data_IF_586268529371
#
_entry.id   IF_586268529371
#
_cell.length_a   1.000
_cell.length_b   1.000
_cell.length_c   1.000
_cell.angle_alpha   90.00
_cell.angle_beta   90.00
_cell.angle_gamma   90.00
#
_symmetry.space_group_name_H-M   'P 1'
#
loop_
_entity.id
_entity.type
_entity.pdbx_description
1 polymer ?
#
# COMPACT_ATOMS: atom_id res chain seq x y z
N UNK A 1 0.04 8.17 -14.60
CA UNK A 1 0.10 9.85 -13.28
C UNK A 1 1.20 10.21 -14.54
N UNK A 2 1.62 11.82 -13.98
CA UNK A 2 2.62 12.25 -13.90
C UNK A 2 3.96 11.96 -12.97
N UNK A 3 5.01 11.98 -13.60
CA UNK A 3 6.14 11.77 -12.60
C UNK A 3 7.57 12.86 -13.27
N UNK A 4 8.32 12.99 -12.01
CA UNK A 4 9.24 13.94 -12.43
C UNK A 4 10.39 12.83 -12.54
N UNK A 5 10.90 12.85 -13.61
CA UNK A 5 12.36 11.79 -14.34
C UNK A 5 13.58 12.25 -13.82
N UNK A 6 14.40 12.06 -12.68
CA UNK A 6 15.44 12.79 -11.59
C UNK A 6 16.29 11.98 -12.16
N UNK A 7 17.79 12.03 -11.87
CA UNK A 7 19.47 10.84 -11.74
C UNK A 7 18.81 10.51 -10.67
N UNK A 8 19.45 8.84 -10.20
CA UNK A 8 19.37 8.08 -9.16
C UNK A 8 19.80 9.03 -8.25
N UNK A 9 21.07 9.74 -8.11
CA UNK A 9 21.67 10.54 -6.83
C UNK A 9 21.30 11.42 -6.58
N UNK A 10 19.98 12.19 -7.13
CA UNK A 10 19.23 12.94 -6.93
C UNK A 10 17.39 12.95 -6.01
N UNK A 11 17.49 11.98 -6.02
CA UNK A 11 16.09 11.18 -5.64
C UNK A 11 15.89 11.67 -4.29
N UNK A 12 16.64 11.91 -3.41
CA UNK A 12 16.07 12.56 -2.16
C UNK A 12 16.20 13.74 -1.97
N UNK A 13 16.67 14.87 -2.88
CA UNK A 13 16.69 16.31 -2.80
C UNK A 13 15.10 16.36 -3.51
N UNK A 14 14.99 16.52 -4.73
CA UNK A 14 13.77 16.10 -5.21
C UNK A 14 12.12 16.07 -4.94
N UNK A 15 12.68 14.71 -4.09
CA UNK A 15 11.75 14.02 -2.79
C UNK A 15 11.35 15.15 -2.19
N UNK A 16 12.18 15.89 -1.74
CA UNK A 16 11.85 16.93 -0.15
C UNK A 16 11.92 18.77 -0.48
N UNK A 17 11.78 18.59 -1.84
CA UNK A 17 11.64 19.91 -2.58
C UNK A 17 10.13 19.52 -3.16
N UNK A 18 10.07 18.53 -3.83
CA UNK A 18 8.61 18.34 -3.94
C UNK A 18 7.67 18.12 -3.38
N UNK A 19 8.09 17.88 -1.90
CA UNK A 19 7.34 17.62 -1.04
C UNK A 19 6.82 19.15 -0.18
N UNK A 20 7.98 19.94 -0.50
CA UNK A 20 7.98 21.58 0.48
C UNK A 20 7.22 22.17 -0.53
N UNK A 21 6.87 21.91 -1.76
CA UNK A 21 5.74 22.67 -3.21
C UNK A 21 4.53 21.86 -2.35
N UNK A 22 4.35 20.75 -1.75
CA UNK A 22 3.50 20.23 -1.67
C UNK A 22 2.95 19.56 -3.43
N UNK A 23 4.22 19.36 -4.45
CA UNK A 23 3.20 18.31 -5.41
C UNK A 23 3.90 17.34 -5.53
N UNK A 24 4.42 16.55 -4.55
CA UNK A 24 5.01 15.14 -4.10
C UNK A 24 3.52 14.27 -3.97
N UNK A 25 2.94 13.55 -4.98
CA UNK A 25 2.08 12.47 -4.72
C UNK A 25 3.02 11.32 -3.52
N UNK A 26 1.81 11.46 -1.96
CA UNK A 26 2.30 10.58 -0.95
C UNK A 26 2.02 9.01 -1.17
N UNK A 27 0.64 8.59 -2.14
CA UNK A 27 0.05 7.38 -2.09
C UNK A 27 0.99 6.73 -3.11
N UNK A 28 1.88 7.43 -3.88
CA UNK A 28 2.35 6.11 -4.39
C UNK A 28 3.81 6.15 -4.80
N UNK A 29 4.20 4.91 -4.88
CA UNK A 29 5.44 4.63 -4.53
C UNK A 29 6.62 5.49 -6.24
N UNK A 30 7.83 5.59 -6.02
CA UNK A 30 8.50 6.48 -6.43
C UNK A 30 9.41 4.71 -7.60
N UNK A 31 9.16 4.45 -8.88
CA UNK A 31 9.63 4.07 -10.20
C UNK A 31 11.50 3.65 -10.35
N UNK A 32 11.71 2.75 -10.49
CA UNK A 32 13.39 2.55 -10.94
C UNK A 32 13.38 2.50 -12.37
N UNK A 33 14.10 3.69 -12.48
CA UNK A 33 13.76 3.52 -14.42
C UNK A 33 15.39 3.41 -14.46
N UNK A 34 16.18 2.64 -14.30
CA UNK A 34 17.74 2.04 -13.91
C UNK A 34 18.62 3.71 -14.06
N UNK A 35 19.08 4.32 -14.86
CA UNK A 35 19.44 5.37 -14.00
C UNK A 35 18.66 6.31 -12.98
N UNK A 36 17.27 6.72 -13.64
CA UNK A 36 16.49 7.67 -13.03
C UNK A 36 15.56 7.21 -12.38
N UNK A 37 15.04 7.81 -11.54
CA UNK A 37 13.93 7.46 -10.58
C UNK A 37 12.53 8.33 -11.15
N UNK A 38 11.78 7.62 -11.41
CA UNK A 38 9.80 8.55 -11.30
C UNK A 38 9.75 9.02 -10.05
N UNK A 39 9.79 9.63 -9.32
CA UNK A 39 8.85 10.62 -8.61
C UNK A 39 7.77 10.93 -8.85
N UNK A 40 6.53 10.57 -8.51
CA UNK A 40 5.06 10.85 -8.29
C UNK A 40 5.06 12.50 -7.97
N UNK A 41 4.15 12.69 -9.07
CA UNK A 41 3.70 14.42 -8.55
C UNK A 41 2.28 14.46 -8.62
N UNK A 42 1.45 14.95 -7.77
CA UNK A 42 0.17 15.09 -7.33
C UNK A 42 -0.28 16.33 -8.73
N UNK A 43 -1.86 16.60 -8.62
CA UNK A 43 -2.08 17.40 -9.79
C UNK A 43 -2.33 18.97 -9.23
N UNK A 44 -1.31 19.44 -7.71
CA UNK A 44 -1.09 20.40 -7.93
C UNK A 44 0.19 20.99 -8.35
N UNK A 45 0.76 20.08 -9.00
CA UNK A 45 1.90 20.37 -9.98
C UNK A 45 1.53 20.80 -11.22
N UNK A 46 1.79 22.26 -11.59
CA UNK A 46 1.03 22.51 -12.69
C UNK A 46 1.76 21.76 -13.71
N UNK A 47 1.05 21.91 -15.39
CA UNK A 47 1.69 21.62 -16.23
C UNK A 47 3.26 22.26 -16.69
N UNK A 48 2.96 23.24 -16.69
CA UNK A 48 4.27 24.28 -17.16
C UNK A 48 5.09 23.76 -15.64
N UNK A 49 5.63 23.26 -15.07
CA UNK A 49 6.38 23.28 -13.78
C UNK A 49 7.85 23.14 -14.06
N UNK A 50 8.83 24.09 -14.06
CA UNK A 50 9.87 24.22 -15.37
C UNK A 50 11.19 23.63 -13.70
N UNK A 51 11.68 22.70 -14.51
CA UNK A 51 12.65 22.21 -14.32
C UNK A 51 13.64 21.24 -15.00
N UNK A 52 14.88 21.39 -14.95
CA UNK A 52 15.59 20.81 -16.05
C UNK A 52 15.20 19.33 -16.44
N UNK A 53 14.41 18.42 -15.65
CA UNK A 53 14.49 17.91 -15.65
C UNK A 53 12.82 16.93 -16.37
N UNK A 54 12.88 15.69 -17.27
CA UNK A 54 11.43 15.41 -17.90
C UNK A 54 10.56 15.47 -16.80
N UNK A 55 9.23 15.44 -17.25
CA UNK A 55 7.87 14.84 -16.60
C UNK A 55 7.14 13.41 -17.62
N UNK A 56 7.14 12.62 -16.99
CA UNK A 56 7.04 11.27 -17.35
C UNK A 56 5.22 10.73 -17.36
N UNK A 57 4.43 9.85 -17.70
CA UNK A 57 3.84 9.30 -17.70
C UNK A 57 3.63 8.12 -17.32
N UNK A 58 3.38 7.30 -16.20
CA UNK A 58 3.83 6.22 -15.85
C UNK A 58 2.71 5.47 -15.19
N UNK A 59 2.00 3.91 -15.17
CA UNK A 59 1.22 3.97 -14.22
C UNK A 59 1.56 3.83 -12.52
N UNK A 60 0.57 4.45 -11.78
CA UNK A 60 1.41 4.33 -10.50
C UNK A 60 1.47 3.30 -9.63
N UNK A 61 2.87 3.26 -8.96
CA UNK A 61 3.11 2.10 -8.21
C UNK A 61 2.23 2.31 -7.02
N UNK A 62 1.27 1.65 -6.79
CA UNK A 62 0.25 1.93 -5.65
C UNK A 62 0.70 0.82 -4.58
N UNK A 63 1.07 1.41 -3.29
CA UNK A 63 1.46 0.50 -2.33
C UNK A 63 0.04 -0.31 -1.78
N UNK A 64 0.47 -1.75 -1.81
CA UNK A 64 -0.61 -2.71 -1.18
C UNK A 64 -0.76 -2.38 -0.11
N UNK A 65 -2.23 -2.92 0.26
CA UNK A 65 -3.16 -2.72 1.96
C UNK A 65 -2.32 -3.14 2.56
N UNK A 66 -1.75 -2.71 3.70
CA UNK A 66 -0.56 -2.48 4.95
C UNK A 66 -1.03 -3.43 5.96
N UNK A 67 -2.44 -3.53 6.47
CA UNK A 67 -3.19 -4.23 7.17
C UNK A 67 -3.87 -5.37 6.43
N UNK A 68 -3.70 -6.51 6.83
CA UNK A 68 -4.85 -7.71 6.06
C UNK A 68 -6.31 -7.04 5.72
N UNK A 69 -6.63 -6.24 6.94
CA UNK A 69 -8.22 -5.51 7.06
C UNK A 69 -8.58 -5.02 5.87
N UNK A 70 -7.59 -4.57 5.13
CA UNK A 70 -7.59 -3.10 4.32
C UNK A 70 -7.85 -3.98 3.20
N UNK A 71 -7.83 -5.53 2.86
CA UNK A 71 -8.01 -6.17 1.98
C UNK A 71 -9.60 -7.17 2.10
N UNK A 72 -10.19 -6.47 2.68
CA UNK A 72 -11.52 -6.84 2.89
C UNK A 72 -12.48 -5.84 2.02
N UNK A 73 -13.27 -5.97 1.69
CA UNK A 73 -14.79 -5.65 0.80
C UNK A 73 -14.93 -4.49 2.14
N UNK A 74 -14.96 -3.40 1.58
CA UNK A 74 -15.39 -2.12 2.37
C UNK A 74 -16.43 -2.24 3.18
N UNK A 75 -17.77 -2.66 2.62
CA UNK A 75 -18.87 -3.07 3.07
C UNK A 75 -18.90 -3.64 4.58
N UNK A 76 -17.71 -4.81 4.90
CA UNK A 76 -17.51 -5.65 5.47
C UNK A 76 -16.90 -5.18 6.26
N UNK A 77 -15.94 -4.22 6.19
CA UNK A 77 -15.09 -4.06 6.82
C UNK A 77 -15.43 -2.62 7.99
N UNK A 78 -16.40 -1.81 7.07
CA UNK A 78 -16.93 -0.98 7.76
C UNK A 78 -18.35 -1.50 8.77
N UNK A 79 -19.06 -2.64 8.57
CA UNK A 79 -20.02 -3.70 9.28
C UNK A 79 -19.43 -3.56 10.77
N UNK A 80 -17.88 -4.24 10.64
CA UNK A 80 -17.36 -4.55 12.09
C UNK A 80 -16.25 -3.91 12.45
N UNK A 81 -15.98 -2.35 11.80
CA UNK A 81 -14.80 -1.88 12.01
C UNK A 81 -13.75 -2.31 13.53
N UNK A 82 -14.74 -2.63 14.20
CA UNK A 82 -14.34 -2.42 16.13
C UNK A 82 -14.27 -3.89 15.91
N UNK A 83 -14.60 -4.70 15.52
CA UNK A 83 -14.28 -6.51 15.67
C UNK A 83 -13.59 -7.04 15.42
N UNK A 84 -12.79 -6.41 14.12
CA UNK A 84 -11.53 -6.97 13.65
C UNK A 84 -10.49 -7.28 14.49
N UNK A 85 -10.07 -8.49 14.63
CA UNK A 85 -8.45 -9.21 15.02
C UNK A 85 -7.72 -7.93 15.02
N UNK A 86 -7.00 -7.59 15.64
CA UNK A 86 -5.87 -6.82 16.13
C UNK A 86 -4.50 -7.75 15.80
N UNK A 87 -4.65 -9.09 16.40
CA UNK A 87 -3.32 -9.68 15.96
C UNK A 87 -3.77 -10.93 16.09
N UNK A 88 -2.83 -11.84 15.44
CA UNK A 88 -2.78 -13.61 15.39
C UNK A 88 -1.53 -14.14 15.39
N UNK A 89 -1.02 -15.01 15.97
CA UNK A 89 0.03 -16.21 16.13
C UNK A 89 0.39 -16.38 14.77
N UNK A 90 1.27 -16.34 14.39
CA UNK A 90 2.05 -17.08 13.32
C UNK A 90 3.51 -18.12 13.78
N UNK A 91 3.19 -19.22 13.30
CA UNK A 91 4.11 -20.52 13.43
C UNK A 91 4.22 -21.07 12.36
N UNK A 92 5.54 -20.59 11.49
CA UNK A 92 6.34 -20.80 10.27
C UNK A 92 5.10 -20.51 9.23
N UNK A 93 4.86 -21.24 8.42
CA UNK A 93 4.16 -20.57 7.50
C UNK A 93 2.54 -21.11 7.97
N UNK A 94 2.35 -20.94 8.91
CA UNK A 94 0.65 -21.02 9.73
C UNK A 94 -0.02 -19.82 10.49
N UNK A 95 -0.91 -19.20 10.25
CA UNK A 95 -1.44 -18.34 11.44
C UNK A 95 -2.71 -19.26 12.16
N UNK A 96 -2.55 -18.74 13.59
CA UNK A 96 -3.34 -19.33 14.19
C UNK A 96 -4.33 -17.80 14.57
N UNK A 97 -5.43 -17.47 14.76
CA UNK A 97 -6.37 -16.36 14.76
C UNK A 97 -7.64 -16.31 15.66
N UNK A 98 -7.99 -15.70 16.39
CA UNK A 98 -8.79 -15.97 17.53
C UNK A 98 -9.86 -15.09 17.12
N UNK A 99 -11.13 -15.32 16.85
CA UNK A 99 -12.30 -14.37 16.00
C UNK A 99 -12.82 -14.84 17.40
N UNK A 100 -14.07 -12.92 17.39
CA UNK A 100 -15.35 -13.06 18.22
C UNK A 100 -16.42 -13.76 17.75
N UNK A 101 -17.18 -14.16 18.17
CA UNK A 101 -18.53 -14.35 18.14
C UNK A 101 -19.58 -13.98 16.62
N UNK A 102 -19.19 -11.94 16.45
CA UNK A 102 -19.72 -11.45 15.67
C UNK A 102 -19.29 -11.48 14.58
N UNK A 103 -17.85 -11.71 14.07
CA UNK A 103 -17.02 -12.07 13.10
C UNK A 103 -16.70 -13.78 12.54
N UNK A 104 -17.18 -14.23 13.30
CA UNK A 104 -16.50 -15.66 13.20
C UNK A 104 -17.46 -16.78 12.20
N UNK A 105 -18.61 -15.90 11.72
CA UNK A 105 -19.63 -16.15 10.68
C UNK A 105 -18.75 -15.55 9.30
N UNK A 106 -17.77 -14.92 9.32
CA UNK A 106 -16.67 -14.48 8.00
C UNK A 106 -15.84 -15.47 7.89
N UNK A 107 -15.59 -16.10 8.75
CA UNK A 107 -13.85 -16.79 9.10
C UNK A 107 -13.25 -17.36 7.90
N UNK A 108 -14.14 -17.93 6.90
CA UNK A 108 -13.59 -18.01 5.57
C UNK A 108 -13.19 -16.73 4.69
N UNK A 109 -13.90 -15.69 4.69
CA UNK A 109 -13.20 -14.71 3.80
C UNK A 109 -12.08 -14.45 4.45
N UNK A 110 -12.42 -13.87 5.98
CA UNK A 110 -11.00 -13.79 6.69
C UNK A 110 -9.72 -14.27 6.82
N UNK A 111 -9.59 -15.93 6.74
CA UNK A 111 -8.94 -16.86 6.27
C UNK A 111 -8.41 -16.74 4.95
N UNK A 112 -8.87 -16.51 3.95
CA UNK A 112 -8.82 -16.09 2.40
C UNK A 112 -8.05 -14.81 2.47
N UNK A 113 -8.44 -13.46 2.98
CA UNK A 113 -7.55 -12.57 3.17
C UNK A 113 -6.50 -12.47 3.57
N UNK A 114 -6.26 -13.27 4.42
CA UNK A 114 -5.06 -13.24 5.17
C UNK A 114 -3.81 -14.61 4.21
N UNK A 115 -4.27 -15.23 4.08
CA UNK A 115 -3.57 -16.17 2.31
C UNK A 115 -3.17 -15.06 1.78
N UNK A 116 -4.18 -14.09 0.85
CA UNK A 116 -3.76 -13.31 -0.14
C UNK A 116 -2.88 -12.14 0.40
N UNK A 117 -2.76 -11.98 1.90
CA UNK A 117 -2.22 -10.52 2.08
C UNK A 117 -0.82 -10.93 2.63
N UNK A 118 -0.65 -12.50 3.36
CA UNK A 118 1.04 -13.25 3.57
C UNK A 118 1.26 -14.00 2.55
N UNK A 119 2.35 -13.70 1.13
CA UNK A 119 2.79 -14.41 0.54
C UNK A 119 3.72 -16.14 0.94
N UNK A 120 3.63 -16.26 2.20
CA UNK A 120 4.35 -16.81 2.83
C UNK A 120 3.52 -18.22 3.66
N UNK A 121 2.43 -18.00 3.76
CA UNK A 121 1.17 -18.28 4.31
C UNK A 121 0.75 -19.69 3.61
N UNK A 122 0.33 -20.43 4.28
CA UNK A 122 -0.12 -21.78 3.62
C UNK A 122 -1.41 -22.19 4.23
N UNK A 123 -1.50 -21.90 5.30
CA UNK A 123 -2.53 -22.26 6.49
C UNK A 123 -3.16 -21.23 7.49
N UNK A 124 -4.31 -20.89 7.67
CA UNK A 124 -4.98 -20.14 8.56
C UNK A 124 -6.03 -20.90 9.26
N UNK A 125 -5.87 -20.90 10.51
CA UNK A 125 -6.87 -21.83 11.48
C UNK A 125 -7.44 -20.88 12.39
N UNK A 126 -8.61 -21.03 13.19
CA UNK A 126 -8.95 -20.47 13.48
C UNK A 126 -9.16 -21.11 15.21
N UNK A 127 -8.53 -20.15 16.11
CA UNK A 127 -8.29 -20.09 17.19
C UNK A 127 -10.08 -20.54 18.36
N UNK A 128 -10.45 -21.76 18.57
CA UNK A 128 -11.32 -21.92 19.42
C UNK A 128 -11.57 -22.53 20.82
#
# INVERSE_FOLDING_TARGET
>A
MRHLSVPKKETAYWREELSKLDFLEKSHGIHDLNDFRGIPLNDKCPSDFSTQYEIIHLEPIVSGPKKWVERLPEDLYQLHKDDWPSSFDQIGEIIVIKLSGVIAKHAKIIGQTLLKHFSNIRLVCEDK
#
